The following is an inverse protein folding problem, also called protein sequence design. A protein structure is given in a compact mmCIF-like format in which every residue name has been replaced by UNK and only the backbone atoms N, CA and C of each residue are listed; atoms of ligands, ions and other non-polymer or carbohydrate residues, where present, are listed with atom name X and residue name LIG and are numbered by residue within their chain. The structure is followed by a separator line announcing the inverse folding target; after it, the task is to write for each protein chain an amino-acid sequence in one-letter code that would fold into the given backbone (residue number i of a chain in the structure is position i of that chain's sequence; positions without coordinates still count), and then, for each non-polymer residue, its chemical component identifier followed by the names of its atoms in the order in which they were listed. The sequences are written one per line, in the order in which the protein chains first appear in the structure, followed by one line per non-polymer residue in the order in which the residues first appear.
data_IF_466378568328
#
_entry.id   IF_466378568328
#
_cell.length_a   1.000
_cell.length_b   1.000
_cell.length_c   1.000
_cell.angle_alpha   90.00
_cell.angle_beta   90.00
_cell.angle_gamma   90.00
#
_symmetry.space_group_name_H-M   'P 1'
#
loop_
_entity.id
_entity.type
_entity.pdbx_description
1 polymer ?
#
# COMPACT_ATOMS: atom_id res chain seq x y z
N UNK A 1 14.98 -3.69 -16.22
CA UNK A 1 13.32 -3.71 -15.68
C UNK A 1 12.70 -2.20 -15.57
N UNK A 2 11.82 -1.59 -15.61
CA UNK A 2 10.48 -0.48 -15.25
C UNK A 2 10.21 -0.84 -15.08
N UNK A 3 8.96 -0.38 -13.55
CA UNK A 3 7.60 0.46 -13.54
C UNK A 3 6.74 0.83 -14.67
N UNK A 4 5.84 0.61 -14.58
CA UNK A 4 5.07 1.50 -15.14
C UNK A 4 3.70 1.75 -14.37
N UNK A 5 4.41 1.82 -13.33
CA UNK A 5 2.72 2.50 -11.96
C UNK A 5 3.58 2.13 -10.49
N UNK A 6 2.83 3.57 -9.91
CA UNK A 6 3.57 3.23 -8.69
C UNK A 6 2.07 3.73 -7.92
N UNK A 7 1.40 2.35 -6.79
CA UNK A 7 0.31 3.22 -6.12
C UNK A 7 0.31 3.50 -4.66
N UNK A 8 1.91 3.56 -4.30
CA UNK A 8 1.76 4.21 -2.61
C UNK A 8 2.66 5.47 -2.95
N UNK A 9 2.14 6.67 -2.92
CA UNK A 9 2.94 7.83 -1.89
C UNK A 9 2.10 8.60 -2.03
N UNK A 10 2.40 9.65 -0.68
CA UNK A 10 2.12 10.70 0.11
C UNK A 10 2.30 12.24 -0.56
N UNK A 11 0.75 12.57 0.21
CA UNK A 11 0.73 14.20 -0.07
C UNK A 11 0.51 14.89 0.91
N UNK A 12 0.77 16.41 0.38
CA UNK A 12 0.77 17.21 1.28
C UNK A 12 -0.61 17.76 2.20
N UNK A 13 -1.62 16.78 1.23
CA UNK A 13 -2.98 16.25 2.16
C UNK A 13 -3.06 15.88 3.51
N UNK A 14 -2.22 14.82 3.95
CA UNK A 14 -2.04 14.50 4.73
C UNK A 14 -1.52 15.69 6.15
N UNK A 15 -1.76 15.13 7.51
CA UNK A 15 -1.73 16.30 8.62
C UNK A 15 -0.20 16.21 8.34
N UNK A 16 0.13 17.71 8.95
CA UNK A 16 1.46 18.07 8.94
C UNK A 16 2.42 17.96 7.88
N UNK A 17 1.52 17.83 6.38
CA UNK A 17 2.29 18.10 5.20
C UNK A 17 3.16 16.53 5.08
N UNK A 18 2.79 15.74 5.58
CA UNK A 18 3.92 14.28 5.42
C UNK A 18 4.32 14.21 4.19
N UNK A 19 3.28 14.27 3.36
CA UNK A 19 3.78 14.09 2.03
C UNK A 19 4.19 15.72 1.77
N UNK A 20 5.50 15.91 1.02
CA UNK A 20 5.84 17.37 0.99
C UNK A 20 5.30 18.11 -0.15
N UNK A 21 4.83 16.96 -1.10
CA UNK A 21 4.11 17.66 -2.63
C UNK A 21 2.82 17.51 -3.02
N UNK A 22 2.12 18.77 -3.96
CA UNK A 22 0.53 18.45 -3.86
C UNK A 22 0.71 17.13 -5.01
N UNK A 23 -0.86 16.91 -5.25
CA UNK A 23 -0.70 15.56 -5.84
C UNK A 23 -0.84 15.77 -7.49
N UNK A 24 -0.81 16.79 -8.12
CA UNK A 24 -0.14 17.50 -9.25
C UNK A 24 1.39 17.09 -9.23
N UNK A 25 2.06 18.29 -8.41
CA UNK A 25 3.57 17.96 -8.44
C UNK A 25 3.89 16.52 -8.42
N UNK A 26 3.18 15.46 -7.73
CA UNK A 26 3.49 14.24 -7.78
C UNK A 26 3.05 13.40 -8.92
N UNK A 27 1.99 13.93 -9.79
CA UNK A 27 1.82 13.33 -10.86
C UNK A 27 2.39 14.00 -11.99
N UNK A 28 3.08 15.13 -12.04
CA UNK A 28 3.93 15.41 -13.01
C UNK A 28 5.52 14.78 -12.77
N UNK A 29 5.88 14.33 -11.76
CA UNK A 29 6.86 13.60 -11.70
C UNK A 29 6.36 11.62 -12.14
N UNK A 30 5.93 11.40 -12.00
CA UNK A 30 5.31 10.05 -12.83
C UNK A 30 4.62 10.58 -13.78
N UNK A 31 4.81 11.45 -14.42
CA UNK A 31 4.49 12.06 -16.17
C UNK A 31 6.05 11.71 -16.60
N UNK A 32 6.72 12.37 -16.01
CA UNK A 32 8.14 12.89 -16.53
C UNK A 32 9.01 11.26 -16.69
N UNK A 33 8.85 10.86 -15.73
CA UNK A 33 9.16 9.13 -15.67
C UNK A 33 8.73 8.01 -16.58
N UNK A 34 7.60 8.64 -16.96
CA UNK A 34 6.83 7.61 -18.01
C UNK A 34 5.88 6.65 -17.59
N UNK A 35 5.14 7.14 -15.83
CA UNK A 35 4.27 5.76 -15.84
C UNK A 35 3.09 5.45 -16.55
N UNK A 36 2.44 4.63 -16.62
CA UNK A 36 1.09 4.70 -17.47
C UNK A 36 -0.10 5.27 -16.07
N UNK A 37 0.37 4.60 -14.72
CA UNK A 37 -1.16 4.70 -13.96
C UNK A 37 0.53 5.55 -12.42
N UNK A 38 -0.97 6.37 -12.00
CA UNK A 38 -0.25 6.89 -10.62
C UNK A 38 -1.37 6.80 -9.53
N UNK A 39 -0.77 6.48 -8.63
CA UNK A 39 -1.55 6.88 -7.40
C UNK A 39 -1.27 7.29 -6.11
N UNK A 40 -2.05 7.91 -5.56
CA UNK A 40 -1.55 8.69 -4.37
C UNK A 40 -2.58 8.04 -3.05
N UNK A 41 -1.78 7.83 -1.71
CA UNK A 41 -2.65 6.93 -0.76
C UNK A 41 -2.21 7.27 0.69
N UNK A 42 -2.74 8.41 0.92
CA UNK A 42 -2.36 9.14 2.04
C UNK A 42 -2.60 8.59 2.97
N UNK A 43 -2.17 8.38 4.52
CA UNK A 43 -2.67 7.76 5.41
C UNK A 43 -4.01 8.20 6.12
N UNK A 44 -4.88 6.49 6.90
CA UNK A 44 -5.83 6.57 7.33
C UNK A 44 -6.29 7.52 8.04
N UNK A 45 -7.70 7.87 7.85
CA UNK A 45 -7.89 9.16 9.45
C UNK A 45 -7.25 9.08 10.63
N UNK A 46 -7.38 7.72 11.30
CA UNK A 46 -7.11 7.75 12.54
C UNK A 46 -5.90 7.63 13.06
N UNK A 47 -4.80 7.70 11.98
CA UNK A 47 -3.18 7.98 12.26
C UNK A 47 -3.43 9.55 12.73
N UNK A 48 -2.74 9.75 14.23
CA UNK A 48 -2.64 10.66 14.91
C UNK A 48 -1.74 12.11 14.42
N UNK A 49 -0.84 11.35 13.40
CA UNK A 49 0.27 12.62 13.06
C UNK A 49 -0.10 13.06 11.47
N UNK A 50 -0.61 11.59 10.63
CA UNK A 50 -0.34 11.82 9.45
C UNK A 50 -1.78 11.62 8.60
N UNK A 51 -2.91 10.91 9.32
CA UNK A 51 -3.76 10.87 8.90
C UNK A 51 -4.66 11.94 7.94
N UNK A 52 -5.40 11.19 6.61
CA UNK A 52 -5.67 12.51 5.65
C UNK A 52 -7.58 12.63 6.61
N UNK A 53 -7.54 13.96 6.70
CA UNK A 53 -9.48 14.07 6.61
C UNK A 53 -10.15 13.69 5.74
N UNK A 54 -11.40 13.86 6.34
CA UNK A 54 -12.59 13.72 5.25
C UNK A 54 -12.43 14.73 4.05
N UNK A 55 -12.40 15.89 4.79
CA UNK A 55 -12.51 16.96 3.56
C UNK A 55 -11.15 17.56 2.64
N UNK A 56 -10.20 16.90 3.01
CA UNK A 56 -8.88 16.53 2.29
C UNK A 56 -8.78 15.24 1.22
N UNK A 57 -9.65 14.26 1.79
CA UNK A 57 -10.11 13.05 0.97
C UNK A 57 -10.94 13.58 0.06
N UNK A 58 -12.19 14.06 0.24
CA UNK A 58 -12.68 15.02 -0.81
C UNK A 58 -12.35 15.76 -1.58
N UNK A 59 -11.20 16.44 -1.25
CA UNK A 59 -10.30 17.36 -2.27
C UNK A 59 -9.96 16.65 -3.06
N UNK A 60 -8.76 15.80 -2.78
CA UNK A 60 -7.91 14.56 -3.31
C UNK A 60 -9.05 13.67 -4.61
N UNK A 61 -10.25 13.97 -4.14
CA UNK A 61 -10.99 13.11 -4.80
C UNK A 61 -10.80 14.13 -6.65
N UNK A 62 -11.52 15.35 -5.96
CA UNK A 62 -11.67 16.47 -6.85
C UNK A 62 -10.37 16.24 -7.47
N UNK A 63 -9.28 16.94 -6.72
CA UNK A 63 -7.64 17.16 -7.74
C UNK A 63 -7.42 16.05 -9.25
N UNK A 64 -8.09 14.59 -8.31
CA UNK A 64 -7.70 13.17 -9.16
C UNK A 64 -8.57 13.47 -10.39
N UNK A 65 -9.91 13.44 -10.49
CA UNK A 65 -10.76 13.72 -11.39
C UNK A 65 -10.63 14.76 -12.58
N UNK A 66 -10.27 15.75 -11.66
CA UNK A 66 -9.90 16.87 -13.10
C UNK A 66 -8.38 16.40 -13.52
N UNK A 67 -7.43 15.73 -12.76
CA UNK A 67 -6.21 15.06 -13.62
C UNK A 67 -6.86 13.88 -14.95
N UNK A 68 -7.77 13.46 -14.63
CA UNK A 68 -8.21 12.34 -15.34
C UNK A 68 -8.96 12.93 -16.61
N UNK A 69 -9.58 14.05 -16.25
CA UNK A 69 -10.07 14.58 -17.35
C UNK A 69 -9.75 15.70 -18.30
N UNK A 70 -8.79 16.04 -17.99
CA UNK A 70 -7.55 17.00 -18.62
C UNK A 70 -6.74 16.51 -19.43
N UNK A 71 -6.56 15.72 -19.49
CA UNK A 71 -5.41 14.65 -19.99
C UNK A 71 -6.15 12.97 -20.17
N UNK A 72 -5.04 12.11 -20.59
CA UNK A 72 -5.19 10.63 -21.42
C UNK A 72 -3.72 10.00 -20.96
N UNK A 73 -2.79 10.53 -21.23
CA UNK A 73 -1.17 10.00 -21.00
C UNK A 73 -1.28 9.01 -19.89
N UNK A 74 -2.09 9.33 -18.52
CA UNK A 74 -1.20 8.48 -17.37
C UNK A 74 -2.62 8.14 -16.50
N UNK A 75 -2.67 7.16 -15.85
CA UNK A 75 -4.45 7.62 -15.15
C UNK A 75 -3.87 7.13 -13.63
N UNK A 76 -4.93 8.54 -13.06
CA UNK A 76 -4.70 8.57 -11.89
C UNK A 76 -5.84 7.88 -11.12
N UNK A 77 -5.03 7.46 -9.53
CA UNK A 77 -6.05 6.74 -8.91
C UNK A 77 -5.79 7.65 -6.88
N UNK A 78 -6.75 7.40 -6.72
CA UNK A 78 -7.29 7.65 -5.59
C UNK A 78 -7.38 6.69 -4.22
N UNK A 79 -6.43 6.40 -3.41
CA UNK A 79 -6.27 5.67 -2.26
C UNK A 79 -6.28 5.86 -1.35
N UNK A 80 -5.97 5.42 -0.39
CA UNK A 80 -6.14 5.42 1.12
C UNK A 80 -5.32 4.39 1.96
N UNK A 81 -3.88 4.65 1.99
CA UNK A 81 -2.98 3.24 3.89
C UNK A 81 -3.64 3.60 4.76
N UNK A 82 -4.59 2.83 4.54
CA UNK A 82 -5.88 2.17 5.92
C UNK A 82 -4.83 1.90 6.91
N UNK A 83 -4.76 2.19 8.50
CA UNK A 83 -4.26 1.14 9.42
C UNK A 83 -5.33 0.06 9.73
N UNK A 84 -4.61 -0.85 10.01
CA UNK A 84 -5.16 -2.23 10.57
C UNK A 84 -5.08 -1.67 12.38
N UNK A 85 -6.62 -1.84 12.83
CA UNK A 85 -6.84 -1.38 14.32
C UNK A 85 -7.24 -2.45 14.65
N UNK A 86 -7.92 -3.64 14.04
CA UNK A 86 -8.27 -4.80 15.38
C UNK A 86 -7.66 -5.93 14.45
N UNK A 87 -7.84 -7.07 15.67
CA UNK A 87 -7.72 -8.16 15.53
C UNK A 87 -8.57 -8.77 14.59
N UNK A 88 -9.63 -8.38 14.29
CA UNK A 88 -11.03 -8.73 13.49
C UNK A 88 -10.82 -8.20 12.11
N UNK A 89 -9.64 -7.46 12.04
CA UNK A 89 -9.45 -6.86 10.81
C UNK A 89 -10.00 -5.76 10.41
N UNK A 90 -10.45 -4.88 11.38
CA UNK A 90 -11.15 -3.72 11.26
C UNK A 90 -10.08 -2.30 10.64
N UNK A 91 -10.33 -1.73 9.97
CA UNK A 91 -9.72 -0.16 9.34
C UNK A 91 -9.69 0.82 9.91
N UNK A 92 -9.40 1.33 10.03
CA UNK A 92 -9.61 2.86 9.77
C UNK A 92 -10.65 4.14 8.90
N UNK A 93 -10.87 3.36 8.04
CA UNK A 93 -11.59 4.01 7.11
C UNK A 93 -12.82 3.04 6.90
N UNK A 94 -13.51 4.56 7.04
CA UNK A 94 -15.21 4.09 6.92
C UNK A 94 -15.70 4.31 5.72
N UNK A 95 -17.29 3.04 6.17
CA UNK A 95 -17.69 2.97 4.58
C UNK A 95 -17.89 4.73 3.72
N UNK A 96 -17.96 5.12 3.68
CA UNK A 96 -18.54 6.70 3.35
C UNK A 96 -17.25 7.29 2.66
N UNK A 97 -15.89 6.97 3.13
CA UNK A 97 -15.39 7.54 2.78
C UNK A 97 -14.77 6.22 1.19
N UNK A 98 -14.52 4.80 1.96
CA UNK A 98 -14.41 3.96 0.82
C UNK A 98 -14.72 4.03 -0.38
N UNK A 99 -16.05 4.70 -0.32
CA UNK A 99 -17.04 4.92 -1.24
C UNK A 99 -16.25 6.15 -2.40
N UNK A 100 -15.17 7.15 -1.86
CA UNK A 100 -14.33 7.67 -2.48
C UNK A 100 -13.19 7.06 -3.31
N UNK A 101 -13.05 6.02 -2.71
CA UNK A 101 -11.67 5.59 -3.67
C UNK A 101 -11.52 4.41 -4.39
N UNK A 102 -10.79 4.80 -5.22
CA UNK A 102 -10.49 3.63 -6.50
C UNK A 102 -9.71 2.37 -5.95
N UNK A 103 -8.85 2.53 -4.89
CA UNK A 103 -8.10 1.54 -4.30
C UNK A 103 -7.72 1.81 -2.74
N UNK A 104 -7.66 0.25 -2.26
CA UNK A 104 -7.49 0.39 -0.83
C UNK A 104 -6.12 -0.48 -0.51
N UNK A 105 -5.09 0.50 0.18
CA UNK A 105 -3.82 -0.28 0.52
C UNK A 105 -4.20 -0.13 2.39
N UNK A 106 -3.44 -1.30 2.91
CA UNK A 106 -3.42 -1.63 4.04
C UNK A 106 -2.40 -1.89 4.99
N UNK A 107 -1.92 -1.05 6.02
CA UNK A 107 -0.36 -1.55 6.96
C UNK A 107 -0.94 -1.41 8.25
N UNK A 108 0.00 -1.67 8.67
CA UNK A 108 0.11 -1.46 10.23
C UNK A 108 0.69 -0.42 10.81
N UNK A 109 0.44 0.41 11.33
CA UNK A 109 1.23 1.71 12.03
C UNK A 109 1.22 1.97 12.91
N UNK A 110 2.01 2.41 14.06
CA UNK A 110 2.47 2.95 15.21
C UNK A 110 1.34 3.79 15.68
N UNK A 111 0.97 4.65 14.63
CA UNK A 111 0.41 6.12 14.60
C UNK A 111 -1.07 6.60 15.31
N UNK A 112 -1.31 4.88 15.20
CA UNK A 112 -2.82 5.27 15.59
C UNK A 112 -2.92 4.99 17.10
N UNK A 113 -3.82 4.87 17.81
CA UNK A 113 -3.63 5.58 19.68
C UNK A 113 -3.62 3.67 20.01
N UNK A 114 -5.04 2.91 19.63
CA UNK A 114 -4.90 1.58 19.56
C UNK A 114 -3.58 0.71 18.74
N UNK A 115 -2.97 0.66 18.31
CA UNK A 115 -1.55 0.01 17.71
C UNK A 115 -0.34 0.73 18.57
N UNK A 116 -0.24 1.88 18.67
CA UNK A 116 0.78 2.62 19.74
C UNK A 116 0.59 1.44 21.34
N UNK A 117 -0.15 1.14 21.83
CA UNK A 117 -0.74 0.72 23.12
C UNK A 117 0.03 -0.75 22.74
N UNK A 118 -0.89 -1.42 21.61
CA UNK A 118 -0.44 -3.05 21.11
C UNK A 118 1.24 -3.55 20.80
N UNK A 119 1.92 -1.63 20.05
CA UNK A 119 3.03 -2.22 19.84
C UNK A 119 4.13 -2.15 21.16
N UNK A 120 4.18 -1.90 22.15
CA UNK A 120 5.09 -0.91 23.48
C UNK A 120 4.32 -3.05 24.05
N UNK A 121 2.80 -3.15 24.10
CA UNK A 121 3.50 -4.75 24.41
C UNK A 121 3.57 -5.94 23.58
N UNK A 122 3.45 -5.61 22.64
CA UNK A 122 3.89 -6.63 21.37
C UNK A 122 5.20 -7.41 21.70
N UNK A 123 4.73 -8.74 22.65
CA UNK A 123 6.02 -9.42 22.65
C UNK A 123 6.08 -10.41 20.90
N UNK A 124 7.16 -10.68 20.57
CA UNK A 124 7.52 -11.33 19.41
C UNK A 124 7.08 -12.80 19.98
N UNK A 125 6.37 -13.12 20.55
CA UNK A 125 6.04 -14.90 20.80
C UNK A 125 4.90 -15.49 19.79
N UNK A 126 5.36 -16.42 19.32
CA UNK A 126 4.50 -16.77 18.32
C UNK A 126 2.85 -17.20 18.45
N UNK A 127 2.52 -16.70 19.75
CA UNK A 127 0.69 -16.65 19.76
C UNK A 127 0.53 -15.04 19.29
N UNK A 128 1.55 -14.05 19.78
CA UNK A 128 1.24 -12.53 18.68
C UNK A 128 1.65 -12.78 17.78
N UNK A 129 2.82 -13.28 16.96
CA UNK A 129 2.29 -13.53 15.67
C UNK A 129 1.67 -14.04 15.02
N UNK A 130 1.13 -14.97 15.65
CA UNK A 130 -0.20 -15.47 15.12
C UNK A 130 -1.65 -14.57 15.20
N UNK A 131 -1.90 -13.89 16.27
CA UNK A 131 -2.77 -12.97 16.64
C UNK A 131 -2.96 -11.61 15.47
N UNK A 132 -1.62 -11.63 14.82
CA UNK A 132 -1.32 -10.55 13.66
C UNK A 132 -1.44 -10.55 12.25
N UNK A 133 -1.22 -11.88 12.41
CA UNK A 133 -1.42 -12.79 11.30
C UNK A 133 -2.71 -12.64 10.24
N UNK A 134 -3.46 -13.33 11.77
CA UNK A 134 -5.02 -13.44 11.65
C UNK A 134 -5.67 -12.03 11.57
N UNK A 135 -5.16 -10.91 12.26
CA UNK A 135 -5.78 -9.72 11.89
C UNK A 135 -6.01 -8.87 10.25
N UNK A 136 -4.51 -9.45 9.75
CA UNK A 136 -4.74 -9.12 7.72
C UNK A 136 -5.64 -10.05 7.20
N UNK A 137 -5.57 -11.53 7.49
CA UNK A 137 -6.57 -12.63 7.25
C UNK A 137 -7.66 -12.08 7.04
N UNK A 138 -8.14 -11.42 8.34
CA UNK A 138 -9.62 -10.94 8.69
C UNK A 138 -10.14 -10.12 8.07
N UNK A 139 -8.82 -9.04 7.78
CA UNK A 139 -9.17 -7.76 7.04
C UNK A 139 -9.24 -8.18 5.39
N UNK A 140 -8.24 -9.06 4.80
CA UNK A 140 -8.74 -9.24 3.34
C UNK A 140 -9.75 -10.07 3.12
N UNK A 141 -10.16 -10.56 4.07
CA UNK A 141 -11.64 -11.30 3.87
C UNK A 141 -12.67 -10.34 3.64
N UNK A 142 -12.45 -9.60 4.55
CA UNK A 142 -13.89 -8.37 4.80
C UNK A 142 -13.56 -7.41 4.20
N UNK A 143 -12.34 -6.69 3.10
CA UNK A 143 -12.65 -5.83 2.34
C UNK A 143 -12.19 -6.57 1.05
N UNK A 144 -11.91 -5.15 0.19
CA UNK A 144 -11.19 -5.72 -0.99
C UNK A 144 -10.08 -4.65 -0.80
N UNK A 145 -8.87 -5.60 -0.24
CA UNK A 145 -7.63 -4.81 -0.41
C UNK A 145 -6.93 -5.01 -1.51
N UNK A 146 -6.48 -3.99 -1.93
CA UNK A 146 -5.78 -3.86 -3.20
C UNK A 146 -4.16 -4.60 -3.22
N UNK A 147 -3.86 -3.97 -1.91
CA UNK A 147 -2.37 -4.74 -1.64
C UNK A 147 -2.30 -4.55 0.00
N UNK A 148 -1.15 -5.06 0.63
CA UNK A 148 -0.39 -5.09 2.56
C UNK A 148 0.66 -3.99 2.04
N UNK A 149 0.62 -2.98 2.69
CA UNK A 149 1.64 -2.48 2.32
C UNK A 149 2.98 -2.73 3.87
N UNK A 150 3.70 -2.46 2.85
CA UNK A 150 5.12 -2.82 4.02
C UNK A 150 5.45 -3.88 5.30
N UNK A 151 4.55 -4.97 4.67
CA UNK A 151 4.51 -6.28 6.10
C UNK A 151 6.21 -6.39 6.84
N UNK A 152 5.75 -7.03 8.58
CA UNK A 152 6.56 -7.54 9.05
C UNK A 152 7.53 -5.76 9.51
N UNK A 153 7.22 -4.70 8.87
CA UNK A 153 7.94 -3.68 9.43
C UNK A 153 8.06 -3.32 11.08
N UNK A 154 6.36 -3.14 11.21
CA UNK A 154 6.24 -2.82 13.10
C UNK A 154 5.52 -4.03 13.66
N UNK A 155 5.08 -4.92 12.96
CA UNK A 155 4.57 -6.21 14.01
C UNK A 155 5.25 -7.44 12.96
N UNK A 156 5.54 -8.47 13.62
CA UNK A 156 5.73 -9.85 12.95
C UNK A 156 4.31 -10.60 12.80
N UNK A 157 4.61 -11.45 11.45
CA UNK A 157 2.90 -11.78 11.08
C UNK A 157 3.97 -13.23 10.08
N UNK A 158 2.89 -14.28 10.03
CA UNK A 158 3.20 -15.32 9.06
C UNK A 158 2.87 -14.70 7.41
N UNK A 159 3.97 -14.41 6.96
CA UNK A 159 3.82 -13.96 5.71
C UNK A 159 3.46 -14.82 4.35
N UNK A 160 3.59 -16.39 4.89
CA UNK A 160 3.58 -17.17 4.03
C UNK A 160 1.79 -17.44 3.83
N UNK A 161 1.16 -17.17 5.39
CA UNK A 161 -0.57 -17.60 5.53
C UNK A 161 -0.81 -16.21 4.95
N UNK A 162 -0.70 -15.42 5.17
CA UNK A 162 -0.64 -13.71 4.48
C UNK A 162 -0.89 -14.15 3.45
N UNK A 163 -0.19 -14.30 2.30
CA UNK A 163 0.31 -14.57 0.76
C UNK A 163 -0.69 -15.51 0.27
N UNK A 164 -1.06 -17.17 0.87
CA UNK A 164 -2.21 -17.85 0.85
C UNK A 164 -3.59 -17.29 0.66
N UNK A 165 -3.54 -16.00 2.03
CA UNK A 165 -4.99 -15.74 1.77
C UNK A 165 -5.13 -14.53 0.72
N UNK A 166 -3.97 -13.20 0.23
CA UNK A 166 -3.97 -12.62 -0.45
C UNK A 166 -4.38 -13.40 -2.01
N UNK A 167 -3.88 -14.37 -2.19
CA UNK A 167 -3.62 -15.27 -3.32
C UNK A 167 -5.00 -15.32 -3.67
N UNK A 168 -5.98 -15.80 -2.38
CA UNK A 168 -7.41 -16.58 -3.03
C UNK A 168 -8.12 -15.38 -2.94
N UNK A 169 -7.97 -13.74 -2.48
CA UNK A 169 -8.24 -12.79 -2.65
C UNK A 169 -7.99 -11.75 -3.58
N UNK A 170 -6.97 -12.28 -4.49
CA UNK A 170 -6.57 -11.34 -5.48
C UNK A 170 -5.72 -9.79 -4.84
N UNK A 171 -4.94 -9.96 -3.77
CA UNK A 171 -4.41 -8.89 -3.25
C UNK A 171 -3.50 -8.91 -3.65
N UNK A 172 -2.36 -8.36 -3.39
CA UNK A 172 -0.95 -8.10 -3.75
C UNK A 172 -0.32 -8.06 -2.15
N UNK A 173 0.96 -8.42 -2.56
CA UNK A 173 1.83 -8.11 -1.49
C UNK A 173 2.89 -6.98 -2.09
N UNK A 174 3.10 -6.07 -1.47
CA UNK A 174 3.90 -5.14 -1.43
C UNK A 174 5.86 -5.10 -1.57
N UNK A 175 6.16 -5.17 -2.68
CA UNK A 175 7.60 -5.07 -2.42
C UNK A 175 8.01 -3.23 -2.06
N UNK A 176 7.82 -2.81 -0.85
CA UNK A 176 8.41 -1.58 -0.41
C UNK A 176 10.10 -0.95 -0.78
N UNK A 177 10.34 0.18 -1.40
CA UNK A 177 11.14 0.11 -2.09
C UNK A 177 12.45 0.49 -0.46
N UNK A 178 11.75 1.39 0.21
CA UNK A 178 12.54 1.50 2.07
C UNK A 178 11.91 0.81 3.06
N UNK A 179 11.09 -0.21 2.69
CA UNK A 179 10.49 -0.99 4.29
C UNK A 179 10.47 -2.83 3.95
N UNK A 180 11.34 -3.10 3.45
CA UNK A 180 11.64 -4.77 3.03
C UNK A 180 11.70 -5.40 3.90
N UNK A 181 11.00 -5.81 5.02
CA UNK A 181 11.35 -6.49 5.87
C UNK A 181 10.98 -8.22 5.59
N UNK A 182 11.45 -8.79 4.95
CA UNK A 182 11.10 -10.12 4.48
C UNK A 182 12.18 -10.40 4.68
N UNK A 183 12.38 -12.18 5.55
CA UNK A 183 13.44 -13.07 5.28
C UNK A 183 13.64 -13.89 3.96
N UNK A 184 14.80 -14.22 3.73
CA UNK A 184 14.91 -14.89 2.02
C UNK A 184 14.42 -16.19 2.50
N UNK A 185 13.93 -16.42 3.38
CA UNK A 185 13.39 -18.16 3.80
C UNK A 185 12.20 -17.46 3.37
N UNK A 186 10.87 -16.41 3.83
CA UNK A 186 9.82 -16.30 3.95
C UNK A 186 9.64 -15.43 2.23
N UNK A 187 10.54 -14.84 1.65
CA UNK A 187 9.93 -14.27 0.20
C UNK A 187 10.24 -15.65 -0.56
N UNK A 188 11.19 -16.76 -0.39
CA UNK A 188 11.13 -18.20 -0.64
C UNK A 188 9.96 -18.79 -0.76
N UNK A 189 9.59 -19.27 0.55
CA UNK A 189 8.15 -20.01 0.88
C UNK A 189 7.11 -18.90 0.09
N UNK A 190 6.72 -17.47 -0.18
CA UNK A 190 5.69 -17.48 -0.61
C UNK A 190 5.58 -17.16 -2.33
N UNK A 191 6.89 -17.38 -2.59
CA UNK A 191 7.19 -16.94 -3.82
C UNK A 191 6.90 -19.08 -4.67
N UNK A 192 7.26 -19.93 -4.22
CA UNK A 192 7.35 -21.01 -4.38
C UNK A 192 6.20 -22.34 -3.79
N UNK A 193 5.26 -21.66 -2.99
CA UNK A 193 4.40 -21.85 -2.47
C UNK A 193 2.68 -21.52 -2.69
N UNK A 194 2.70 -20.44 -3.62
CA UNK A 194 1.65 -19.37 -3.90
C UNK A 194 2.06 -18.78 -4.94
N UNK A 195 0.52 -18.42 -5.99
CA UNK A 195 0.73 -17.56 -6.77
C UNK A 195 0.34 -16.15 -6.69
N UNK A 196 0.50 -15.40 -5.30
CA UNK A 196 0.31 -14.17 -4.76
C UNK A 196 1.14 -13.28 -5.56
N UNK A 197 0.37 -12.11 -6.41
CA UNK A 197 1.29 -11.05 -6.93
C UNK A 197 1.67 -10.24 -6.04
N UNK A 198 2.47 -9.34 -6.98
CA UNK A 198 3.35 -8.48 -5.87
C UNK A 198 3.00 -7.39 -6.89
N UNK A 199 3.22 -5.87 -5.51
CA UNK A 199 3.67 -4.82 -6.35
C UNK A 199 4.55 -4.25 -5.59
N UNK A 200 5.65 -3.71 -6.76
CA UNK A 200 6.81 -2.55 -6.31
C UNK A 200 6.22 -1.33 -6.33
N UNK A 201 6.48 -0.63 -5.07
CA UNK A 201 6.16 1.00 -4.88
C UNK A 201 7.02 1.75 -3.67
N UNK A 202 6.98 3.06 -3.91
CA UNK A 202 8.34 4.08 -3.92
C UNK A 202 7.83 4.44 -2.28
N UNK A 203 6.44 4.33 -2.07
CA UNK A 203 6.25 4.89 -0.68
C UNK A 203 6.56 6.28 -0.51
N UNK A 204 6.99 7.37 -1.70
CA UNK A 204 7.08 8.20 -1.47
C UNK A 204 6.70 9.58 -1.36
N UNK A 205 7.29 10.35 -0.71
CA UNK A 205 6.91 11.65 0.54
C UNK A 205 7.08 13.06 -0.25
N UNK A 206 7.96 13.05 -1.22
CA UNK A 206 8.42 13.78 -2.13
C UNK A 206 7.69 13.33 -3.79
N UNK A 207 7.85 14.64 -4.43
CA UNK A 207 7.26 13.96 -6.28
C UNK A 207 9.20 13.64 -6.54
N UNK A 208 10.15 14.06 -6.16
CA UNK A 208 11.23 13.47 -6.93
C UNK A 208 11.37 12.07 -6.79
N UNK A 209 10.67 11.48 -5.59
CA UNK A 209 10.63 9.94 -5.56
C UNK A 209 9.42 9.11 -5.91
N UNK A 210 8.97 9.58 -6.23
CA UNK A 210 7.45 9.38 -6.99
C UNK A 210 8.26 8.05 -8.09
N UNK A 211 7.69 6.70 -8.05
CA UNK A 211 7.97 5.92 -9.02
C UNK A 211 9.75 5.46 -8.69
N UNK A 212 10.51 5.97 -7.76
CA UNK A 212 12.28 5.28 -7.17
C UNK A 212 11.44 3.74 -6.42
N UNK A 213 12.04 3.14 -6.94
CA UNK A 213 11.53 1.77 -6.65
C UNK A 213 13.53 1.12 -7.37
N UNK A 214 14.40 1.26 -7.18
CA UNK A 214 15.60 0.68 -7.43
C UNK A 214 15.82 -0.72 -6.60
N UNK A 215 15.62 -0.60 -5.40
CA UNK A 215 16.09 -1.34 -4.41
C UNK A 215 14.49 -2.48 -4.30
N UNK A 216 13.50 -1.77 -5.03
CA UNK A 216 12.53 -3.15 -5.23
C UNK A 216 12.67 -3.65 -6.17
N UNK A 217 13.24 -3.54 -7.12
CA UNK A 217 13.59 -4.17 -8.18
C UNK A 217 14.71 -5.11 -8.49
N UNK A 218 15.83 -4.89 -7.41
CA UNK A 218 16.92 -5.55 -7.20
C UNK A 218 16.59 -7.14 -5.69
N UNK A 219 15.45 -6.64 -5.84
CA UNK A 219 14.90 -7.89 -4.66
C UNK A 219 14.12 -8.89 -5.31
N UNK A 220 13.03 -8.17 -6.65
CA UNK A 220 13.06 -9.16 -7.89
C UNK A 220 14.09 -9.95 -8.53
N UNK A 221 15.26 -9.05 -8.81
CA UNK A 221 16.06 -9.96 -9.47
C UNK A 221 16.94 -11.12 -8.42
N UNK A 222 16.85 -10.57 -7.43
CA UNK A 222 17.65 -11.48 -6.44
C UNK A 222 16.90 -12.81 -6.10
N UNK A 223 15.29 -12.50 -6.36
CA UNK A 223 14.53 -13.73 -5.54
C UNK A 223 14.12 -14.26 -7.20
N UNK A 224 14.30 -14.14 -8.45
CA UNK A 224 13.77 -14.52 -9.69
C UNK A 224 12.21 -14.49 -9.54
N UNK A 225 11.60 -13.54 -9.23
CA UNK A 225 10.41 -13.18 -8.72
C UNK A 225 10.13 -12.98 -10.43
N UNK A 226 9.07 -13.98 -11.16
CA UNK A 226 8.81 -13.82 -12.48
C UNK A 226 7.82 -12.32 -12.67
N UNK A 227 7.94 -12.03 -13.82
CA UNK A 227 7.26 -10.93 -14.19
C UNK A 227 5.70 -10.71 -14.00
N UNK A 228 4.99 -11.79 -14.63
CA UNK A 228 4.00 -12.22 -14.56
C UNK A 228 3.23 -11.85 -13.53
N UNK A 229 3.76 -12.11 -12.22
CA UNK A 229 3.46 -11.87 -10.67
C UNK A 229 3.44 -10.61 -10.34
N UNK A 230 4.12 -9.68 -11.23
CA UNK A 230 4.46 -8.03 -10.56
C UNK A 230 3.77 -7.27 -11.30
N UNK A 231 2.36 -6.63 -10.87
CA UNK A 231 1.68 -5.89 -11.17
C UNK A 231 2.14 -4.43 -11.62
N UNK A 232 3.08 -4.15 -11.14
CA UNK A 232 3.72 -2.81 -11.39
C UNK A 232 4.49 -2.95 -13.06
N UNK A 233 4.49 -3.85 -13.44
CA UNK A 233 4.67 -4.27 -14.74
C UNK A 233 3.68 -4.25 -15.95
N UNK A 234 2.41 -4.33 -15.34
CA UNK A 234 1.44 -4.43 -16.57
C UNK A 234 0.79 -2.83 -16.67
N UNK A 235 0.58 -2.42 -18.06
CA UNK A 235 0.13 -1.05 -18.21
C UNK A 235 -0.91 -1.53 -17.44
N UNK A 236 -2.01 -2.70 -17.87
CA UNK A 236 -2.87 -2.05 -17.85
C UNK A 236 -3.84 -2.48 -16.44
N UNK A 237 -3.19 -2.87 -15.58
CA UNK A 237 -3.20 -3.07 -14.40
C UNK A 237 -4.37 -2.01 -13.49
N UNK A 238 -5.54 -2.38 -13.32
CA UNK A 238 -6.51 -1.70 -12.67
C UNK A 238 -6.50 -2.24 -11.22
N UNK A 239 -6.56 -1.37 -10.42
CA UNK A 239 -6.14 -1.87 -8.29
C UNK A 239 -7.65 -1.87 -8.64
N UNK A 240 -8.36 -2.66 -7.57
CA UNK A 240 -9.80 -3.75 -7.63
C UNK A 240 -10.06 -2.44 -6.36
N UNK A 241 -11.32 -1.94 -6.80
CA UNK A 241 -12.20 -1.03 -5.61
C UNK A 241 -12.65 -1.88 -4.44
N UNK A 242 -12.41 -0.64 -3.48
CA UNK A 242 -12.48 -1.45 -1.88
C UNK A 242 -14.31 -1.76 -1.51
#
# INVERSE_FOLDING_TARGET
MKILGDLHTHSKYSKFNHGKNTIEENFESAKAKGLAFYGVSDHGPKHIFYGISKKNLEKSRKIVDELNNSQKDIKVYLGVEANLVGSDGRIDVGDEQLKLLDYLIVGYHKGTITNFVQYFFARKSKKQIQKNTDAYINCVNKYNVAFFSHLNTYIKVNSLDIAKACEKRDTCIEINTRHFNFTNLEMKDMIEKTNVKFILSSDAHRASRVGDVENALEIVKKFNIPNDRIVSFDENYIPKRP
#
